data_IF_912013643829
#
_entry.id   IF_912013643829
#
_cell.length_a   1.000
_cell.length_b   1.000
_cell.length_c   1.000
_cell.angle_alpha   90.00
_cell.angle_beta   90.00
_cell.angle_gamma   90.00
#
_symmetry.space_group_name_H-M   'P 1'
#
loop_
_entity.id
_entity.type
_entity.pdbx_description
1 polymer ?
#
# COMPACT_ATOMS: atom_id res chain seq x y z
N UNK A 1 -38.18 38.26 22.92
CA UNK A 1 -38.71 36.92 22.22
C UNK A 1 -37.32 36.83 21.17
N UNK A 2 -35.78 37.24 21.02
CA UNK A 2 -34.70 36.72 20.17
C UNK A 2 -33.56 36.05 20.69
N UNK A 3 -33.42 35.26 21.47
CA UNK A 3 -31.93 34.97 22.28
C UNK A 3 -32.28 33.22 22.10
N UNK A 4 -33.15 32.16 21.52
CA UNK A 4 -32.93 31.05 21.35
C UNK A 4 -32.94 31.22 19.92
N UNK A 5 -32.71 31.39 18.98
CA UNK A 5 -32.02 31.25 17.23
C UNK A 5 -30.74 31.06 17.26
N UNK A 6 -29.67 31.91 17.82
CA UNK A 6 -28.31 31.89 17.97
C UNK A 6 -27.21 30.65 18.82
N UNK A 7 -28.16 29.30 19.69
CA UNK A 7 -27.65 28.46 20.25
C UNK A 7 -27.58 27.53 19.84
N UNK A 8 -28.76 27.15 19.00
CA UNK A 8 -29.35 26.03 18.17
C UNK A 8 -28.51 26.40 16.78
N UNK A 9 -27.83 27.04 16.52
CA UNK A 9 -27.04 27.22 14.51
C UNK A 9 -25.80 26.92 15.23
N UNK A 10 -25.16 27.51 16.69
CA UNK A 10 -23.89 27.13 16.82
C UNK A 10 -23.84 25.49 17.45
N UNK A 11 -24.89 24.97 17.41
CA UNK A 11 -24.91 23.70 17.87
C UNK A 11 -24.77 22.76 17.02
N UNK A 12 -25.37 23.43 15.79
CA UNK A 12 -25.29 22.70 14.82
C UNK A 12 -23.89 22.50 14.20
N UNK A 13 -23.70 24.03 13.32
CA UNK A 13 -21.70 23.76 13.25
C UNK A 13 -20.64 23.14 13.93
N UNK A 14 -20.80 23.35 15.17
CA UNK A 14 -19.56 22.24 15.63
C UNK A 14 -20.17 20.82 15.58
N UNK A 15 -21.67 20.30 15.81
CA UNK A 15 -21.59 18.76 15.25
C UNK A 15 -21.72 18.63 14.14
N UNK A 16 -21.82 19.53 12.97
CA UNK A 16 -20.92 18.89 11.67
C UNK A 16 -19.53 19.66 11.44
N UNK A 17 -18.28 20.07 12.43
CA UNK A 17 -17.12 20.09 12.59
C UNK A 17 -16.37 18.98 13.14
N UNK A 18 -17.45 18.52 13.64
CA UNK A 18 -17.25 17.20 14.74
C UNK A 18 -17.06 15.63 13.47
N UNK A 19 -18.17 15.67 12.89
CA UNK A 19 -18.48 14.85 12.11
C UNK A 19 -17.08 15.08 11.01
N UNK A 20 -16.65 16.27 10.41
CA UNK A 20 -15.62 16.27 9.57
C UNK A 20 -14.73 15.62 9.89
N UNK A 21 -14.34 15.75 11.25
CA UNK A 21 -12.97 15.52 11.79
C UNK A 21 -12.97 14.08 11.87
N UNK A 22 -14.11 13.62 11.80
CA UNK A 22 -14.48 11.77 12.28
C UNK A 22 -14.14 10.76 10.28
N UNK A 23 -14.02 12.27 9.21
CA UNK A 23 -13.90 11.87 7.98
C UNK A 23 -12.37 12.12 7.22
N UNK A 24 -11.43 12.54 8.76
CA UNK A 24 -9.99 13.12 8.25
C UNK A 24 -9.26 11.54 8.19
N UNK A 25 -9.18 11.62 6.59
CA UNK A 25 -8.29 10.15 6.06
C UNK A 25 -8.07 9.13 6.92
N UNK A 26 -8.88 8.04 7.05
CA UNK A 26 -8.49 6.67 6.69
C UNK A 26 -7.29 6.45 5.46
N UNK A 27 -6.37 6.90 5.45
CA UNK A 27 -5.18 6.49 4.21
C UNK A 27 -5.45 4.73 4.35
N UNK A 28 -4.99 4.07 2.80
CA UNK A 28 -5.52 2.85 3.29
C UNK A 28 -3.60 2.68 3.18
N UNK A 29 -3.38 1.47 4.14
CA UNK A 29 -1.72 1.03 4.83
C UNK A 29 -1.89 -0.71 4.67
N UNK A 30 -1.05 -1.25 4.21
CA UNK A 30 -0.76 -2.57 4.48
C UNK A 30 0.43 -2.44 5.39
N UNK A 31 -0.34 -2.40 6.95
CA UNK A 31 0.45 -2.49 8.72
C UNK A 31 0.04 -3.67 9.23
N UNK A 32 0.88 -4.00 10.13
CA UNK A 32 0.74 -4.83 11.53
C UNK A 32 1.26 -4.51 12.40
N UNK A 33 0.71 -5.13 13.62
CA UNK A 33 1.24 -4.48 15.01
C UNK A 33 1.92 -5.65 15.32
N UNK A 34 2.82 -5.48 16.02
CA UNK A 34 3.98 -6.15 15.69
C UNK A 34 5.02 -5.63 17.24
N UNK A 35 5.49 -6.33 18.69
CA UNK A 35 6.52 -5.74 19.09
C UNK A 35 6.49 -4.93 20.03
N UNK A 36 5.15 -4.33 20.14
CA UNK A 36 4.73 -3.22 20.73
C UNK A 36 4.55 -2.22 19.67
N UNK A 37 5.09 -1.85 18.40
CA UNK A 37 4.53 -1.22 17.36
C UNK A 37 3.42 -1.33 16.74
N UNK A 38 2.78 -0.19 16.92
CA UNK A 38 1.66 0.05 15.87
C UNK A 38 2.05 0.42 14.21
N UNK A 39 0.95 0.24 13.79
CA UNK A 39 1.24 0.62 12.41
C UNK A 39 2.47 0.66 12.18
N UNK A 40 3.06 -0.69 12.12
CA UNK A 40 4.49 -1.17 11.25
C UNK A 40 4.26 -2.01 10.14
N UNK A 41 5.15 -0.92 9.08
CA UNK A 41 5.14 -0.94 7.85
C UNK A 41 5.95 -2.28 7.29
N UNK A 42 6.42 -2.66 6.11
CA UNK A 42 7.29 -4.06 5.99
C UNK A 42 7.44 -4.77 7.01
N UNK A 43 6.15 -5.19 7.64
CA UNK A 43 6.57 -6.30 8.18
C UNK A 43 7.70 -5.93 9.60
N UNK A 44 8.62 -4.66 9.71
CA UNK A 44 9.43 -4.68 10.38
C UNK A 44 10.94 -4.45 9.69
N UNK A 45 10.86 -4.92 8.32
CA UNK A 45 11.71 -5.24 7.43
C UNK A 45 12.69 -3.44 7.00
N UNK A 46 13.58 -3.19 7.12
CA UNK A 46 14.17 -1.98 6.83
C UNK A 46 13.96 -1.56 5.21
N UNK A 47 13.39 -0.45 5.05
CA UNK A 47 12.87 0.18 3.92
C UNK A 47 14.04 0.71 2.89
N UNK A 48 15.49 1.02 3.60
CA UNK A 48 16.45 1.11 2.85
C UNK A 48 17.04 -0.07 1.99
N UNK A 49 17.12 -0.98 3.13
CA UNK A 49 18.07 -2.19 2.70
C UNK A 49 17.26 -2.89 1.35
N UNK A 50 16.46 -2.31 0.58
CA UNK A 50 15.59 -2.98 -0.25
C UNK A 50 16.51 -2.55 -1.60
N UNK A 51 17.19 -1.17 -1.00
CA UNK A 51 17.93 -0.47 -2.13
C UNK A 51 19.40 -0.87 -1.83
N UNK A 52 19.45 -0.86 -0.95
CA UNK A 52 21.41 -0.74 -0.84
C UNK A 52 21.28 -2.27 -0.60
N UNK A 53 21.12 -3.02 -0.11
CA UNK A 53 21.57 -5.05 -0.29
C UNK A 53 20.72 -5.52 -1.49
N UNK A 54 19.89 -4.91 -1.90
CA UNK A 54 18.77 -5.96 -2.73
C UNK A 54 17.77 -6.97 -2.06
N UNK A 55 17.50 -7.02 -0.90
CA UNK A 55 16.81 -8.09 -0.26
C UNK A 55 16.06 -7.33 1.01
N UNK A 56 14.91 -8.07 1.32
CA UNK A 56 14.08 -7.79 2.69
C UNK A 56 15.19 -8.19 3.70
N UNK A 57 15.32 -6.96 4.94
CA UNK A 57 16.58 -7.09 6.05
C UNK A 57 15.24 -7.05 7.46
N UNK A 58 15.41 -7.84 8.25
CA UNK A 58 14.82 -7.17 9.45
C UNK A 58 15.25 -6.21 10.23
N UNK A 59 14.70 -5.12 10.51
CA UNK A 59 15.24 -4.21 11.49
C UNK A 59 14.67 -3.92 12.89
N UNK A 60 15.67 -3.61 13.65
CA UNK A 60 15.36 -3.28 14.83
C UNK A 60 14.01 -2.63 16.01
N UNK A 61 13.34 -3.19 16.85
CA UNK A 61 12.50 -2.70 17.24
C UNK A 61 13.70 -1.03 17.93
N UNK A 62 14.58 -1.05 18.01
CA UNK A 62 15.34 -0.04 19.17
C UNK A 62 15.79 1.30 18.24
N UNK A 63 15.80 0.73 16.39
CA UNK A 63 16.23 1.90 15.56
C UNK A 63 15.29 2.24 14.47
N UNK A 64 14.05 2.58 14.57
CA UNK A 64 12.84 2.99 14.35
C UNK A 64 12.34 4.80 14.32
N UNK A 65 11.88 5.09 13.54
CA UNK A 65 11.39 6.56 13.30
C UNK A 65 9.93 6.12 12.60
N UNK A 66 8.76 7.13 12.91
CA UNK A 66 7.82 7.41 12.74
C UNK A 66 7.89 8.20 11.36
N UNK A 67 7.05 7.90 10.08
CA UNK A 67 6.97 8.86 8.70
C UNK A 67 5.27 8.85 9.21
N UNK A 68 4.67 9.64 8.45
CA UNK A 68 3.06 9.65 8.37
C UNK A 68 2.26 9.00 8.97
N UNK A 69 2.30 9.05 10.01
CA UNK A 69 1.77 8.20 11.06
C UNK A 69 2.00 6.62 11.29
N UNK A 70 3.02 6.32 10.49
CA UNK A 70 3.48 4.83 10.11
C UNK A 70 5.08 4.20 10.66
N UNK A 71 5.23 3.25 11.64
CA UNK A 71 6.14 2.86 12.30
C UNK A 71 7.26 2.04 11.14
N UNK A 72 8.32 2.73 11.06
CA UNK A 72 9.50 1.91 10.60
C UNK A 72 10.88 1.59 11.24
N UNK A 73 11.05 0.33 10.80
CA UNK A 73 12.28 -0.54 11.58
C UNK A 73 13.58 -0.18 10.48
N UNK A 74 14.73 -0.45 11.30
CA UNK A 74 16.21 -0.35 10.19
C UNK A 74 16.85 -1.16 11.16
N UNK A 75 17.96 -2.03 9.78
CA UNK A 75 18.75 -2.92 10.43
C UNK A 75 20.05 -2.09 10.78
N UNK A 76 20.01 -0.43 10.75
CA UNK A 76 21.40 0.27 11.06
C UNK A 76 21.11 1.61 11.29
N UNK A 77 21.72 2.35 12.34
CA UNK A 77 21.72 3.76 12.44
C UNK A 77 21.80 4.47 10.83
N UNK A 78 22.76 4.13 9.99
CA UNK A 78 22.83 5.00 8.94
C UNK A 78 21.69 4.42 7.86
N UNK A 79 21.44 3.64 8.09
CA UNK A 79 19.62 3.22 6.92
C UNK A 79 18.53 3.64 7.82
N UNK A 80 18.69 4.19 8.82
CA UNK A 80 18.16 5.27 9.52
C UNK A 80 18.14 6.73 9.35
N UNK A 81 19.47 7.09 9.34
CA UNK A 81 19.84 8.54 8.77
C UNK A 81 19.11 8.83 7.23
N UNK A 82 19.72 7.71 6.13
CA UNK A 82 19.09 7.58 4.95
C UNK A 82 17.58 8.02 4.96
N UNK A 83 16.81 7.28 5.59
CA UNK A 83 15.80 6.86 5.39
C UNK A 83 15.08 8.65 6.01
N UNK A 84 15.88 9.16 6.88
CA UNK A 84 15.50 10.48 7.33
C UNK A 84 15.48 11.57 6.77
N UNK A 85 16.64 11.10 5.76
CA UNK A 85 16.88 12.88 4.84
C UNK A 85 16.14 12.34 3.49
N UNK A 86 15.60 11.44 3.35
CA UNK A 86 14.46 11.43 1.73
C UNK A 86 13.63 9.70 2.35
N UNK A 87 12.40 9.99 3.12
CA UNK A 87 11.99 9.25 3.25
C UNK A 87 10.95 8.33 2.17
N UNK A 88 10.34 9.27 0.73
CA UNK A 88 9.57 9.47 0.04
C UNK A 88 10.64 8.28 -0.70
N UNK A 89 11.45 8.75 -0.85
CA UNK A 89 12.86 7.75 -1.72
C UNK A 89 12.46 5.67 -1.21
N UNK A 90 12.64 5.61 -0.14
CA UNK A 90 12.51 4.58 0.63
C UNK A 90 11.08 4.00 0.95
N UNK A 91 9.91 4.67 1.09
CA UNK A 91 9.00 4.50 1.58
C UNK A 91 7.82 3.21 0.41
N UNK A 92 7.57 2.55 0.58
CA UNK A 92 6.79 1.52 -0.50
C UNK A 92 5.50 2.19 -0.64
N UNK A 93 5.20 1.77 -1.80
CA UNK A 93 4.58 2.59 -3.21
C UNK A 93 3.09 1.73 -2.90
N UNK A 94 2.01 2.44 -3.03
CA UNK A 94 0.24 1.95 -2.67
C UNK A 94 0.23 1.64 -1.26
N UNK A 95 0.83 2.25 -0.41
CA UNK A 95 0.78 1.93 1.28
C UNK A 95 1.36 0.87 1.28
N UNK A 96 1.91 0.17 0.67
CA UNK A 96 2.19 -1.24 1.04
C UNK A 96 1.75 -2.31 0.42
N UNK A 97 0.41 -2.16 -0.07
CA UNK A 97 -0.17 -3.65 -0.60
C UNK A 97 0.42 -3.71 -1.99
N UNK A 98 -0.24 -4.81 -2.50
CA UNK A 98 0.46 -5.49 -3.67
C UNK A 98 -0.03 -5.08 -4.68
N UNK A 99 1.13 -4.80 -5.44
CA UNK A 99 0.91 -3.85 -6.65
C UNK A 99 0.55 -4.11 -7.93
N UNK A 100 0.68 -5.86 -8.06
CA UNK A 100 -0.86 -6.51 -9.06
C UNK A 100 -1.99 -6.77 -8.86
N UNK A 101 -2.32 -7.03 -7.48
CA UNK A 101 -3.68 -6.38 -7.15
C UNK A 101 -4.23 -5.07 -7.34
N UNK A 102 -3.16 -4.09 -6.63
CA UNK A 102 -3.57 -2.47 -6.99
C UNK A 102 -3.73 -2.55 -8.13
N UNK A 103 -3.59 -3.08 -9.37
CA UNK A 103 -3.86 -2.84 -10.74
C UNK A 103 -5.57 -3.28 -10.72
N UNK A 104 -6.32 -4.01 -9.79
CA UNK A 104 -7.53 -4.17 -10.06
C UNK A 104 -8.50 -3.29 -8.54
N UNK A 105 -7.69 -2.34 -7.88
CA UNK A 105 -8.18 -1.60 -7.30
C UNK A 105 -8.34 -1.99 -6.14
N UNK A 106 -7.82 -3.59 -5.46
CA UNK A 106 -7.91 -4.10 -4.27
C UNK A 106 -6.58 -4.10 -3.64
N UNK A 107 -7.19 -3.50 -2.35
CA UNK A 107 -5.68 -3.39 -1.35
C UNK A 107 -5.57 -4.91 -0.79
N UNK A 108 -4.80 -5.72 -1.28
CA UNK A 108 -4.01 -6.83 -0.73
C UNK A 108 -3.19 -6.66 -0.15
N UNK A 109 -2.46 -7.21 0.64
CA UNK A 109 -1.34 -7.46 1.54
C UNK A 109 -0.70 -7.89 0.93
N UNK A 110 0.68 -7.42 0.99
CA UNK A 110 1.93 -7.39 0.18
C UNK A 110 2.54 -8.79 1.33
N UNK A 111 3.47 -9.53 0.89
CA UNK A 111 4.55 -10.33 1.16
C UNK A 111 5.79 -9.31 1.20
N UNK A 112 6.65 -8.84 2.15
CA UNK A 112 7.46 -8.23 2.29
C UNK A 112 8.86 -8.43 1.63
N UNK A 113 9.13 -9.79 1.36
CA UNK A 113 10.11 -10.39 1.08
C UNK A 113 9.84 -10.43 -0.54
N UNK A 114 8.74 -10.42 -1.22
CA UNK A 114 8.38 -10.58 -2.58
C UNK A 114 8.07 -8.75 -3.19
N UNK A 115 9.52 -8.20 -3.75
CA UNK A 115 9.19 -6.77 -4.19
C UNK A 115 9.77 -6.73 -5.41
N UNK A 116 10.08 -5.34 -6.31
CA UNK A 116 10.59 -4.94 -7.49
C UNK A 116 10.81 -3.38 -6.71
N UNK A 117 12.01 -3.01 -7.53
CA UNK A 117 12.40 -1.80 -7.51
C UNK A 117 12.28 -1.14 -9.05
N UNK A 118 11.03 -0.46 -9.18
CA UNK A 118 10.98 0.15 -10.66
C UNK A 118 11.12 1.80 -10.57
N UNK A 119 11.78 2.50 -11.80
CA UNK A 119 12.23 3.71 -11.98
C UNK A 119 12.46 4.28 -10.00
N UNK A 120 13.12 3.51 -9.70
CA UNK A 120 13.77 3.89 -8.22
C UNK A 120 12.53 3.90 -7.14
N UNK A 121 11.33 2.76 -7.41
CA UNK A 121 10.21 3.08 -6.49
C UNK A 121 10.29 1.64 -6.26
N UNK A 122 9.78 1.70 -4.08
CA UNK A 122 9.72 -0.16 -4.20
C UNK A 122 8.15 -0.27 -4.41
N UNK A 123 7.83 -1.02 -5.31
CA UNK A 123 7.05 -2.08 -5.22
C UNK A 123 7.18 -3.46 -4.48
N UNK A 124 5.80 -3.82 -4.25
CA UNK A 124 5.35 -5.10 -3.11
C UNK A 124 4.29 -5.79 -3.41
N UNK A 125 4.52 -6.94 -3.50
CA UNK A 125 3.86 -8.32 -4.67
C UNK A 125 3.42 -9.36 -2.92
N UNK A 126 2.09 -9.49 -3.04
CA UNK A 126 1.34 -10.17 -2.60
C UNK A 126 2.28 -12.13 -2.53
N UNK A 127 3.14 -12.30 -3.50
CA UNK A 127 3.82 -13.61 -3.61
C UNK A 127 4.55 -13.64 -5.21
N UNK A 128 5.57 -13.87 -5.27
CA UNK A 128 6.21 -14.27 -6.00
C UNK A 128 5.67 -14.76 -7.67
N UNK A 129 4.97 -15.18 -7.50
CA UNK A 129 3.09 -15.67 -8.52
C UNK A 129 2.68 -14.12 -9.21
N UNK A 130 1.98 -13.76 -7.96
CA UNK A 130 1.71 -12.15 -8.29
C UNK A 130 2.39 -11.31 -8.77
N UNK A 131 4.03 -11.24 -8.79
CA UNK A 131 5.21 -10.24 -9.20
C UNK A 131 5.32 -10.97 -10.96
N UNK A 132 5.18 -12.31 -11.10
CA UNK A 132 5.18 -12.61 -12.51
C UNK A 132 4.43 -12.28 -13.21
N UNK A 133 2.73 -12.18 -12.54
CA UNK A 133 1.83 -11.70 -13.47
C UNK A 133 1.92 -10.47 -13.50
N UNK A 134 2.26 -9.34 -12.81
CA UNK A 134 2.36 -8.17 -13.02
C UNK A 134 3.70 -7.82 -14.05
N UNK A 135 4.60 -8.71 -14.05
CA UNK A 135 5.86 -8.88 -15.10
C UNK A 135 5.60 -9.30 -16.68
N UNK A 136 4.28 -9.63 -16.70
CA UNK A 136 3.51 -10.18 -18.13
C UNK A 136 3.51 -8.73 -18.73
N UNK A 137 2.72 -7.55 -18.38
CA UNK A 137 2.58 -6.46 -18.73
C UNK A 137 3.14 -5.31 -17.71
N UNK A 138 3.85 -5.43 -17.36
CA UNK A 138 4.50 -4.10 -16.36
C UNK A 138 3.60 -2.65 -16.37
N UNK A 139 4.35 -1.99 -17.47
CA UNK A 139 4.32 -1.02 -17.98
C UNK A 139 2.20 -0.47 -17.85
N UNK A 140 1.48 -1.33 -18.20
CA UNK A 140 0.16 -1.42 -18.57
C UNK A 140 -0.29 -2.00 -16.53
N UNK A 141 0.11 -2.95 -16.07
CA UNK A 141 -0.27 -3.30 -15.17
C UNK A 141 0.01 -1.54 -14.00
N UNK A 142 1.35 -1.36 -14.17
CA UNK A 142 1.70 0.00 -13.10
C UNK A 142 0.85 0.91 -13.61
N UNK A 143 0.56 1.33 -14.72
CA UNK A 143 -0.72 2.64 -15.16
C UNK A 143 -1.89 2.14 -14.17
N UNK A 144 -2.54 1.02 -14.17
CA UNK A 144 -3.72 0.65 -13.79
C UNK A 144 -3.24 0.61 -12.24
N UNK A 145 -2.34 0.39 -11.77
CA UNK A 145 -2.37 0.21 -10.14
C UNK A 145 -1.95 1.51 -10.07
N UNK A 146 -1.51 2.84 -10.22
CA UNK A 146 -1.55 4.14 -10.28
C UNK A 146 -2.84 5.27 -10.46
N UNK A 147 -3.32 4.44 -11.17
CA UNK A 147 -4.73 5.19 -11.81
C UNK A 147 -5.98 4.73 -10.72
N UNK A 148 -5.71 3.39 -10.31
CA UNK A 148 -6.89 3.11 -8.65
C UNK A 148 -6.49 3.40 -7.50
N UNK A 149 -5.24 3.41 -7.65
CA UNK A 149 -4.64 4.27 -6.28
C UNK A 149 -4.74 5.58 -6.09
N UNK A 150 -4.99 6.59 -6.91
CA UNK A 150 -5.36 7.72 -6.45
C UNK A 150 -6.51 8.08 -6.76
N UNK A 151 -7.61 7.42 -7.59
CA UNK A 151 -9.27 7.54 -7.75
C UNK A 151 -9.96 6.39 -7.04
N UNK A 152 -9.24 5.63 -6.37
CA UNK A 152 -10.36 5.12 -5.53
C UNK A 152 -9.66 4.08 -4.01
N UNK A 153 -8.16 4.26 -4.06
CA UNK A 153 -8.12 3.43 -3.09
C UNK A 153 -7.32 3.83 -1.72
N UNK A 154 -6.35 5.53 -2.31
CA UNK A 154 -5.59 5.73 -1.13
C UNK A 154 -6.08 6.85 -0.32
N UNK A 155 -7.65 7.28 -0.25
CA UNK A 155 -8.19 7.84 0.80
C UNK A 155 -9.67 7.49 1.25
N UNK A 156 -9.66 5.30 0.60
CA UNK A 156 -10.44 4.95 1.04
C UNK A 156 -10.58 4.00 2.08
N UNK A 157 -11.59 3.88 2.92
CA UNK A 157 -11.55 2.46 3.97
C UNK A 157 -11.12 1.17 2.90
N UNK A 158 -10.08 0.68 3.18
CA UNK A 158 -9.60 -0.80 2.67
C UNK A 158 -10.36 -2.02 2.73
N UNK A 159 -10.70 -2.03 4.06
CA UNK A 159 -11.59 -3.22 3.93
C UNK A 159 -13.34 -2.57 3.15
N UNK A 160 -13.71 -2.17 2.99
CA UNK A 160 -14.79 -1.37 1.84
C UNK A 160 -14.23 -1.93 0.54
N UNK A 161 -13.48 -0.98 0.02
CA UNK A 161 -12.66 -0.61 -0.72
C UNK A 161 -12.75 -2.71 -1.43
N UNK A 162 -11.87 -3.35 -0.70
CA UNK A 162 -11.78 -4.84 -1.28
C UNK A 162 -13.18 -5.76 -0.87
N UNK A 163 -13.89 -5.55 -0.11
CA UNK A 163 -15.96 -6.05 -0.35
C UNK A 163 -16.30 -5.66 -1.31
N UNK A 164 -15.93 -4.44 -1.50
CA UNK A 164 -16.42 -3.57 -3.21
C UNK A 164 -16.06 -4.55 -3.89
N UNK A 165 -14.53 -4.48 -4.34
CA UNK A 165 -14.38 -5.19 -5.73
C UNK A 165 -14.28 -6.61 -5.41
N UNK A 166 -14.39 -7.29 -4.37
CA UNK A 166 -14.90 -9.21 -4.26
C UNK A 166 -15.88 -8.92 -5.14
N UNK A 167 -17.38 -7.81 -5.03
CA UNK A 167 -18.49 -7.68 -5.71
C UNK A 167 -18.40 -7.76 -7.25
N UNK A 168 -17.82 -6.35 -6.98
CA UNK A 168 -18.18 -5.23 -8.39
C UNK A 168 -16.36 -5.33 -9.09
N UNK A 169 -16.35 -6.52 -9.80
CA UNK A 169 -15.01 -6.27 -10.57
C UNK A 169 -14.67 -5.49 -11.77
N UNK A 170 -13.08 -4.93 -11.54
CA UNK A 170 -12.87 -3.80 -12.93
C UNK A 170 -13.38 -5.04 -14.19
N UNK A 171 -13.63 -3.97 -15.39
CA UNK A 171 -14.04 -4.87 -16.52
C UNK A 171 -12.07 -5.55 -17.09
N UNK A 172 -11.16 -4.97 -16.71
CA UNK A 172 -10.38 -5.73 -17.34
C UNK A 172 -9.62 -6.93 -16.20
N UNK A 173 -10.52 -7.26 -15.09
CA UNK A 173 -9.64 -8.17 -14.20
C UNK A 173 -9.90 -9.62 -14.78
N UNK A 174 -9.00 -10.15 -13.89
CA UNK A 174 -8.26 -11.89 -14.44
C UNK A 174 -8.41 -12.40 -13.03
N UNK A 175 -8.70 -13.97 -12.97
CA UNK A 175 -8.83 -14.72 -11.80
C UNK A 175 -6.87 -15.10 -11.94
N UNK A 176 -6.64 -15.52 -11.22
CA UNK A 176 -5.46 -16.24 -10.78
C UNK A 176 -5.09 -17.53 -12.25
N UNK A 177 -6.61 -18.41 -12.57
CA UNK A 177 -6.23 -19.30 -13.06
C UNK A 177 -5.97 -18.62 -14.56
N UNK A 178 -6.77 -17.86 -15.05
CA UNK A 178 -6.71 -16.99 -16.10
C UNK A 178 -5.43 -16.12 -16.70
N UNK A 179 -4.76 -15.65 -15.00
CA UNK A 179 -3.78 -15.47 -15.75
C UNK A 179 -2.21 -16.33 -15.45
N UNK A 180 -2.48 -17.42 -14.59
CA UNK A 180 -1.70 -18.48 -15.06
C UNK A 180 -1.74 -19.14 -16.44
N UNK A 181 -2.74 -19.31 -17.21
CA UNK A 181 -3.16 -19.54 -18.61
C UNK A 181 -2.53 -18.64 -19.26
N UNK A 182 -2.81 -17.66 -19.09
CA UNK A 182 -1.92 -16.44 -19.85
C UNK A 182 -0.45 -16.65 -20.14
N UNK A 183 0.13 -16.84 -18.72
CA UNK A 183 1.49 -16.92 -18.54
C UNK A 183 2.45 -17.98 -19.39
N UNK A 184 1.42 -19.42 -19.31
CA UNK A 184 1.92 -20.32 -19.85
C UNK A 184 1.73 -20.16 -21.47
N UNK A 185 0.86 -19.39 -21.63
CA UNK A 185 0.75 -19.44 -23.44
C UNK A 185 1.64 -18.17 -23.56
N UNK A 186 2.17 -17.78 -23.11
CA UNK A 186 3.19 -16.20 -23.44
C UNK A 186 4.80 -16.89 -23.33
N UNK A 187 4.61 -17.73 -22.09
CA UNK A 187 6.26 -17.72 -21.80
C UNK A 187 6.86 -19.20 -21.47
N UNK A 188 5.45 -20.24 -21.60
CA UNK A 188 5.90 -21.84 -21.88
C UNK A 188 6.92 -21.96 -23.08
N UNK A 189 7.95 -22.65 -22.78
CA UNK A 189 8.87 -23.02 -24.14
C UNK A 189 8.11 -24.02 -25.02
N UNK A 190 7.60 -23.33 -26.10
CA UNK A 190 7.27 -24.37 -27.11
C UNK A 190 8.00 -25.74 -27.20
N UNK A 191 7.46 -27.20 -26.95
CA UNK A 191 8.15 -28.12 -27.46
C UNK A 191 9.03 -28.01 -28.59
N UNK A 192 10.54 -28.50 -28.41
CA UNK A 192 11.12 -28.39 -29.40
C UNK A 192 11.18 -29.63 -30.90
#
# INVERSE_FOLDING_TARGET
MRLYGRVWLASFAAAAAAAAALFAGCAAFSVVSEGGDSNLMLHGNDAVAYFTAGKAMAGSGDIKTEYRGLTYRFSSEENLRQFITNPERYAPQFGGFCTQAMAYAMPVAADADTFKIVDGKLYLFASARARLYFEMDQERNLKLAWHYWETEVRDSDWRLQSLKRLVLRVPHYKTNAELAEEYERRFAKKPG
#
